data_IF_952524590659
#
_entry.id   IF_952524590659
#
_cell.length_a   1.000
_cell.length_b   1.000
_cell.length_c   1.000
_cell.angle_alpha   90.00
_cell.angle_beta   90.00
_cell.angle_gamma   90.00
#
_symmetry.space_group_name_H-M   'P 1'
#
loop_
_entity.id
_entity.type
_entity.pdbx_description
1 polymer ?
#
# COMPACT_ATOMS: atom_id res chain seq x y z
N UNK A 1 13.80 -23.30 -22.02
CA UNK A 1 13.32 -22.33 -20.96
C UNK A 1 11.68 -22.35 -21.16
N UNK A 2 11.45 -22.41 -20.16
CA UNK A 2 9.35 -22.18 -20.51
C UNK A 2 9.10 -21.04 -19.88
N UNK A 3 8.39 -20.62 -20.84
CA UNK A 3 8.03 -18.83 -20.70
C UNK A 3 6.56 -19.24 -20.76
N UNK A 4 6.17 -19.06 -19.05
CA UNK A 4 4.91 -19.02 -18.60
C UNK A 4 4.20 -17.24 -19.10
N UNK A 5 3.39 -17.92 -20.75
CA UNK A 5 2.95 -16.51 -21.75
C UNK A 5 1.33 -16.08 -20.84
N UNK A 6 0.65 -17.04 -19.75
CA UNK A 6 -0.85 -17.05 -19.76
C UNK A 6 -0.68 -16.48 -18.01
N UNK A 7 -1.42 -15.35 -17.95
CA UNK A 7 -1.67 -13.91 -16.13
C UNK A 7 -2.96 -15.23 -16.33
N UNK A 8 -3.07 -16.19 -15.59
CA UNK A 8 -4.61 -16.94 -15.10
C UNK A 8 -4.98 -15.89 -13.98
N UNK A 9 -4.45 -14.96 -13.52
CA UNK A 9 -5.57 -14.36 -12.28
C UNK A 9 -6.26 -13.19 -12.45
N UNK A 10 -6.20 -13.08 -13.75
CA UNK A 10 -7.84 -12.20 -14.19
C UNK A 10 -8.74 -12.66 -14.68
N UNK A 11 -9.81 -12.44 -15.14
CA UNK A 11 -11.01 -12.96 -15.84
C UNK A 11 -10.98 -12.67 -17.36
N UNK A 12 -11.01 -13.50 -18.52
CA UNK A 12 -10.78 -13.27 -19.62
C UNK A 12 -11.47 -11.71 -20.06
N UNK A 13 -10.76 -11.17 -20.69
CA UNK A 13 -11.19 -9.68 -21.54
C UNK A 13 -10.59 -8.55 -20.03
N UNK A 14 -9.80 -8.95 -18.99
CA UNK A 14 -9.44 -7.58 -18.08
C UNK A 14 -8.84 -7.07 -18.41
N UNK A 15 -8.87 -5.73 -18.58
CA UNK A 15 -8.24 -4.47 -19.34
C UNK A 15 -6.39 -4.81 -17.94
N UNK A 16 -6.71 -5.31 -16.55
CA UNK A 16 -5.42 -5.35 -16.11
C UNK A 16 -4.61 -6.06 -16.50
N UNK A 17 -5.21 -7.60 -17.03
CA UNK A 17 -4.28 -8.39 -18.11
C UNK A 17 -3.82 -7.95 -19.17
N UNK A 18 -4.84 -7.17 -19.74
CA UNK A 18 -4.51 -6.83 -21.43
C UNK A 18 -2.85 -5.82 -21.29
N UNK A 19 -3.44 -4.69 -20.62
CA UNK A 19 -2.59 -3.39 -20.33
C UNK A 19 -0.84 -4.11 -19.20
N UNK A 20 -1.18 -4.98 -18.83
CA UNK A 20 -0.28 -5.69 -18.12
C UNK A 20 1.03 -6.69 -18.95
N UNK A 21 0.10 -7.14 -20.03
CA UNK A 21 1.03 -7.56 -21.09
C UNK A 21 1.40 -6.45 -22.15
N UNK A 22 0.85 -5.58 -22.45
CA UNK A 22 1.43 -4.10 -23.38
C UNK A 22 2.51 -3.75 -22.85
N UNK A 23 2.55 -2.90 -21.42
CA UNK A 23 3.36 -2.36 -20.52
C UNK A 23 5.19 -3.55 -21.06
N UNK A 24 4.37 -4.48 -20.43
CA UNK A 24 5.37 -5.66 -20.62
C UNK A 24 6.15 -5.68 -21.67
N UNK A 25 5.85 -5.57 -23.09
CA UNK A 25 6.20 -5.36 -24.42
C UNK A 25 6.73 -3.90 -24.58
N UNK A 26 6.57 -2.85 -23.89
CA UNK A 26 6.79 -1.91 -24.09
C UNK A 26 5.67 -1.04 -25.23
N UNK A 27 4.77 -0.97 -24.95
CA UNK A 27 3.45 -0.66 -25.23
C UNK A 27 2.61 -0.05 -24.79
N UNK A 28 2.73 1.33 -24.45
CA UNK A 28 2.04 2.53 -23.82
C UNK A 28 0.54 2.49 -24.16
N UNK A 29 0.23 1.91 -25.28
CA UNK A 29 -1.70 2.20 -25.41
C UNK A 29 -2.36 1.49 -24.85
N UNK A 30 -1.87 2.29 -23.81
CA UNK A 30 -2.94 1.74 -22.45
C UNK A 30 -4.61 1.46 -23.20
N UNK A 31 -5.66 0.57 -22.31
CA UNK A 31 -6.71 0.57 -22.26
C UNK A 31 -7.52 0.81 -20.86
N UNK A 32 -8.34 1.74 -21.38
CA UNK A 32 -9.32 2.42 -20.01
C UNK A 32 -10.34 1.86 -20.02
N UNK A 33 -10.74 1.51 -19.05
CA UNK A 33 -12.37 1.13 -18.27
C UNK A 33 -12.76 0.87 -17.11
N UNK A 34 -13.68 0.16 -16.58
CA UNK A 34 -14.49 -0.05 -15.45
C UNK A 34 -13.42 0.03 -14.42
N UNK A 35 -12.30 -1.39 -14.60
CA UNK A 35 -11.41 -2.34 -14.10
C UNK A 35 -10.07 -1.46 -14.32
N UNK A 36 -9.94 -0.49 -15.47
CA UNK A 36 -8.75 0.20 -15.57
C UNK A 36 -8.87 1.64 -15.86
N UNK A 37 -8.09 2.24 -14.80
CA UNK A 37 -8.72 3.75 -14.53
C UNK A 37 -7.03 4.39 -14.39
N UNK A 38 -6.94 5.54 -15.06
CA UNK A 38 -6.03 6.55 -15.14
C UNK A 38 -6.22 8.03 -14.82
N UNK A 39 -6.24 8.68 -13.27
CA UNK A 39 -6.05 9.92 -13.63
C UNK A 39 -4.78 11.02 -13.73
N UNK A 40 -4.95 11.91 -14.07
CA UNK A 40 -3.90 12.50 -14.71
C UNK A 40 -3.72 13.48 -13.99
N UNK A 41 -2.49 13.59 -13.00
CA UNK A 41 -2.29 15.00 -12.19
C UNK A 41 -0.78 15.06 -12.09
N UNK A 42 -0.58 16.25 -12.43
CA UNK A 42 1.38 16.04 -12.63
C UNK A 42 1.69 16.89 -11.55
N UNK A 43 0.76 17.74 -10.59
CA UNK A 43 0.90 18.31 -9.12
C UNK A 43 1.14 17.16 -8.05
N UNK A 44 2.00 17.02 -7.07
CA UNK A 44 1.95 16.14 -5.95
C UNK A 44 1.21 16.21 -5.02
N UNK A 45 0.73 17.39 -4.74
CA UNK A 45 0.02 17.93 -3.49
C UNK A 45 -1.67 17.45 -3.89
N UNK A 46 -2.01 18.08 -5.49
CA UNK A 46 -3.19 16.96 -5.87
C UNK A 46 -3.19 15.94 -6.16
N UNK A 47 -2.03 15.18 -7.06
CA UNK A 47 -2.33 13.37 -6.69
C UNK A 47 -1.89 13.09 -5.20
N UNK A 48 -1.42 13.53 -4.46
CA UNK A 48 -1.67 12.93 -3.04
C UNK A 48 -3.21 13.13 -2.56
N UNK A 49 -3.73 14.12 -2.96
CA UNK A 49 -5.21 14.07 -2.60
C UNK A 49 -6.12 12.84 -3.17
N UNK A 50 -5.98 12.91 -4.49
CA UNK A 50 -7.11 12.06 -5.83
C UNK A 50 -6.38 10.75 -5.30
N UNK A 51 -5.12 10.27 -4.97
CA UNK A 51 -5.15 8.89 -3.90
C UNK A 51 -5.39 8.55 -3.22
N UNK A 52 -6.01 9.55 -1.88
CA UNK A 52 -6.65 9.50 -0.93
C UNK A 52 -8.45 9.49 -0.92
N UNK A 53 -8.79 10.15 -2.10
CA UNK A 53 -10.31 9.94 -2.22
C UNK A 53 -9.87 8.71 -3.02
N UNK A 54 -9.26 8.20 -3.70
CA UNK A 54 -9.65 7.10 -4.64
C UNK A 54 -9.85 5.54 -3.30
N UNK A 55 -8.20 5.73 -2.18
CA UNK A 55 -8.22 4.95 -1.78
C UNK A 55 -9.77 4.59 -0.46
N UNK A 56 -9.91 5.53 -0.11
CA UNK A 56 -11.39 5.92 0.63
C UNK A 56 -12.19 5.57 -0.31
N UNK A 57 -12.75 5.39 -1.37
CA UNK A 57 -13.63 5.15 -2.09
C UNK A 57 -13.73 3.21 -2.37
N UNK A 58 -12.25 2.81 -2.58
CA UNK A 58 -12.10 1.50 -2.45
C UNK A 58 -12.51 0.82 -1.49
N UNK A 59 -11.51 1.62 -0.26
CA UNK A 59 -11.89 0.55 1.48
C UNK A 59 -13.06 0.79 1.85
N UNK A 60 -14.54 1.79 1.20
CA UNK A 60 -15.73 1.65 0.88
C UNK A 60 -16.11 0.63 0.32
N UNK A 61 -15.87 0.28 -0.77
CA UNK A 61 -16.26 -0.87 -1.33
C UNK A 61 -15.87 -2.18 -1.22
N UNK A 62 -14.86 -2.20 -0.98
CA UNK A 62 -14.04 -3.82 -0.57
C UNK A 62 -12.91 -3.98 1.02
N UNK A 63 -13.33 -3.19 1.12
CA UNK A 63 -12.67 -3.57 3.08
C UNK A 63 -10.96 -2.39 2.76
N UNK A 64 -10.63 -2.41 4.06
CA UNK A 64 -9.53 -2.15 4.46
C UNK A 64 -8.31 -2.85 3.73
N UNK A 65 -8.36 -4.01 4.12
CA UNK A 65 -7.45 -5.51 3.57
C UNK A 65 -7.50 -5.42 2.38
N UNK A 66 -8.37 -5.29 1.51
CA UNK A 66 -8.44 -5.62 0.57
C UNK A 66 -8.21 -4.57 -0.34
N UNK A 67 -7.91 -3.63 0.06
CA UNK A 67 -7.28 -2.18 -1.14
C UNK A 67 -5.41 -1.76 -0.66
N UNK A 68 -4.90 -1.89 -1.79
CA UNK A 68 -3.64 -1.35 -1.18
C UNK A 68 -3.15 0.03 -2.03
N UNK A 69 -2.63 0.84 -1.16
CA UNK A 69 -1.77 2.18 -2.27
C UNK A 69 0.06 2.08 -2.54
N UNK A 70 -0.03 1.55 -3.74
CA UNK A 70 2.09 1.56 -4.11
C UNK A 70 2.41 2.79 -4.38
N UNK A 71 3.68 3.25 -3.72
CA UNK A 71 4.20 4.12 -4.03
C UNK A 71 5.62 3.60 -4.18
N UNK A 72 6.38 4.10 -5.47
CA UNK A 72 7.45 4.25 -5.99
C UNK A 72 8.73 4.49 -4.66
N UNK A 73 8.32 5.37 -4.02
CA UNK A 73 9.29 6.09 -2.76
C UNK A 73 8.62 5.90 -1.67
N UNK A 74 9.76 5.42 -0.37
CA UNK A 74 9.05 5.37 0.57
C UNK A 74 9.20 6.84 1.34
N UNK A 75 10.40 7.71 1.14
CA UNK A 75 9.95 9.03 1.95
C UNK A 75 10.62 10.08 0.26
N UNK A 76 10.62 11.50 0.86
CA UNK A 76 10.89 12.89 0.03
C UNK A 76 10.08 13.46 -0.55
N UNK A 77 8.72 13.10 -0.83
CA UNK A 77 7.90 13.77 -1.45
C UNK A 77 6.66 13.62 -0.90
N UNK A 78 5.33 14.57 -0.85
CA UNK A 78 4.31 14.09 -1.01
C UNK A 78 3.31 13.37 -1.10
N UNK A 79 3.85 12.27 -2.11
CA UNK A 79 3.30 11.31 -2.51
C UNK A 79 3.93 10.02 -2.04
N UNK A 80 5.03 9.88 -1.65
CA UNK A 80 5.69 8.55 -1.00
C UNK A 80 4.96 7.55 0.32
N UNK A 81 5.30 6.64 0.64
CA UNK A 81 5.01 5.74 1.43
C UNK A 81 4.34 6.30 2.54
N UNK A 82 5.46 6.69 3.53
CA UNK A 82 4.98 7.51 4.81
C UNK A 82 4.42 8.72 4.50
N UNK A 83 4.17 9.75 3.82
CA UNK A 83 3.14 10.55 4.06
C UNK A 83 1.85 10.37 3.97
N UNK A 84 1.78 9.49 2.54
CA UNK A 84 0.64 8.85 2.24
C UNK A 84 0.10 7.59 3.87
N UNK A 85 0.79 7.08 4.07
CA UNK A 85 0.67 6.29 5.46
C UNK A 85 -0.04 7.16 6.47
N UNK A 86 0.90 8.36 7.10
CA UNK A 86 0.00 9.25 7.77
C UNK A 86 -1.43 9.85 7.45
N UNK A 87 -1.69 10.49 6.46
CA UNK A 87 -2.80 11.05 5.81
C UNK A 87 -3.90 9.74 6.30
N UNK A 88 -3.20 8.84 5.37
CA UNK A 88 -4.17 7.56 5.61
C UNK A 88 -4.67 6.97 6.85
N UNK A 89 -4.25 7.05 7.71
CA UNK A 89 -3.89 6.63 8.95
C UNK A 89 -5.40 7.53 9.60
N UNK A 90 -4.71 8.46 9.11
CA UNK A 90 -5.95 10.07 9.78
C UNK A 90 -7.58 9.94 9.47
N UNK A 91 -7.77 9.67 8.24
CA UNK A 91 -8.84 9.17 7.23
C UNK A 91 -9.37 7.63 7.60
N UNK A 92 -8.62 6.88 7.99
CA UNK A 92 -9.10 5.63 8.11
C UNK A 92 -9.06 4.91 9.67
N UNK A 93 -8.14 5.66 10.72
CA UNK A 93 -8.49 5.34 11.88
C UNK A 93 -7.80 6.80 12.27
N UNK A 94 -9.04 7.75 12.63
CA UNK A 94 -8.84 9.03 13.07
C UNK A 94 -8.44 8.94 14.99
N UNK A 95 -8.17 9.98 15.34
CA UNK A 95 -7.52 9.57 16.93
C UNK A 95 -8.90 9.79 17.86
N UNK A 96 -9.35 9.26 18.91
CA UNK A 96 -10.35 9.63 19.40
C UNK A 96 -9.88 8.77 20.63
N UNK A 97 -10.53 9.53 22.03
CA UNK A 97 -10.48 9.29 23.50
C UNK A 97 -10.24 8.18 23.78
N UNK A 98 -11.25 7.05 22.78
CA UNK A 98 -10.85 5.80 23.55
C UNK A 98 -9.96 5.30 22.81
N UNK A 99 -9.05 5.42 22.19
CA UNK A 99 -8.08 5.08 21.89
C UNK A 99 -6.47 5.46 22.32
N UNK A 100 -6.18 4.33 23.12
CA UNK A 100 -4.47 4.56 22.86
C UNK A 100 -3.35 4.97 22.02
N UNK A 101 -2.55 5.16 22.15
CA UNK A 101 -1.40 5.99 21.20
C UNK A 101 0.13 6.08 22.00
N UNK A 102 0.76 5.46 21.37
CA UNK A 102 2.48 5.54 21.58
C UNK A 102 2.64 6.87 21.64
N UNK A 103 3.16 7.08 23.13
CA UNK A 103 3.70 8.71 23.84
C UNK A 103 4.97 8.40 23.35
N UNK A 104 5.83 9.19 23.13
CA UNK A 104 7.67 9.66 23.38
C UNK A 104 8.35 9.10 22.34
N UNK A 105 7.98 7.93 21.74
CA UNK A 105 8.73 7.18 20.87
C UNK A 105 8.70 8.07 19.39
N UNK A 106 9.52 7.39 18.61
CA UNK A 106 10.46 7.85 17.44
C UNK A 106 8.76 7.59 15.85
N UNK A 107 8.25 6.89 16.29
CA UNK A 107 6.65 6.34 15.91
C UNK A 107 5.40 6.82 16.60
N UNK A 108 4.29 7.10 16.38
CA UNK A 108 3.11 7.32 16.98
C UNK A 108 2.56 6.35 16.26
N UNK A 109 1.83 5.52 17.24
CA UNK A 109 1.36 3.97 16.74
C UNK A 109 -0.16 4.09 17.58
N UNK A 110 -1.10 3.76 17.21
CA UNK A 110 -2.38 3.89 17.81
C UNK A 110 -3.50 3.04 17.66
N UNK A 111 -4.41 2.19 18.31
CA UNK A 111 -5.27 0.99 18.88
C UNK A 111 -5.81 1.34 17.26
N UNK A 112 -6.09 -0.08 16.81
CA UNK A 112 -6.70 0.10 15.09
C UNK A 112 -6.00 0.41 14.17
N UNK A 113 -4.53 1.17 14.33
CA UNK A 113 -4.11 1.39 13.01
C UNK A 113 -3.30 -0.38 12.46
N UNK A 114 -3.09 -0.05 11.02
CA UNK A 114 -2.96 -1.39 10.24
C UNK A 114 -1.26 -0.99 10.01
N UNK A 115 -0.67 -2.29 10.42
CA UNK A 115 0.59 -2.06 10.52
C UNK A 115 1.18 -3.16 9.61
N UNK A 116 2.47 -3.23 9.32
CA UNK A 116 3.51 -3.78 8.78
C UNK A 116 4.44 -4.15 9.20
N UNK A 117 4.69 -5.96 9.79
CA UNK A 117 6.07 -5.98 10.03
C UNK A 117 7.71 -5.67 8.79
N UNK A 118 8.31 -4.86 9.16
CA UNK A 118 9.40 -4.94 8.55
C UNK A 118 10.87 -5.58 8.67
N UNK A 119 10.47 -6.22 9.98
CA UNK A 119 11.40 -7.64 9.85
C UNK A 119 10.98 -8.72 10.10
N UNK A 120 11.58 -9.99 10.26
CA UNK A 120 11.12 -11.08 10.60
C UNK A 120 11.49 -10.92 11.85
N UNK A 121 10.30 -11.49 12.93
CA UNK A 121 10.44 -11.94 14.47
C UNK A 121 9.80 -12.74 14.68
N UNK A 122 10.15 -14.13 15.26
CA UNK A 122 9.72 -15.64 15.56
C UNK A 122 8.31 -15.76 14.62
N UNK A 123 7.76 -16.10 14.51
CA UNK A 123 6.32 -16.82 13.94
C UNK A 123 5.97 -15.27 12.80
N UNK A 124 6.10 -14.18 12.90
CA UNK A 124 5.91 -12.52 12.46
C UNK A 124 6.55 -12.70 10.54
N UNK A 125 7.10 -12.41 9.49
CA UNK A 125 7.37 -12.08 8.21
C UNK A 125 7.69 -10.91 7.97
N UNK A 126 8.93 -10.06 7.71
CA UNK A 126 8.97 -9.05 6.79
C UNK A 126 7.66 -9.14 5.56
N UNK A 127 6.82 -8.06 5.93
CA UNK A 127 6.08 -7.74 5.23
C UNK A 127 4.53 -8.13 5.83
N UNK A 128 4.58 -8.90 6.77
CA UNK A 128 3.11 -9.52 7.34
C UNK A 128 2.51 -7.65 7.80
N UNK A 129 1.08 -8.45 7.60
CA UNK A 129 -0.03 -6.89 7.44
C UNK A 129 -1.12 -7.71 8.98
N UNK A 130 -1.01 -6.43 9.88
CA UNK A 130 -1.57 -6.84 11.31
C UNK A 130 -1.88 -5.27 11.37
N UNK A 131 -3.30 -5.69 12.86
CA UNK A 131 -3.68 -4.27 13.07
C UNK A 131 -3.25 -4.32 14.88
N UNK A 132 -3.10 -3.11 15.21
CA UNK A 132 -2.71 -3.17 16.48
C UNK A 132 -4.24 -3.01 17.77
N UNK A 133 -4.36 -4.09 18.11
CA UNK A 133 -5.34 -4.13 19.34
C UNK A 133 -5.59 -3.49 20.32
N UNK A 134 -4.23 -3.73 20.98
CA UNK A 134 -4.25 -3.05 21.91
C UNK A 134 -2.78 -2.04 22.62
N UNK A 135 -2.44 -0.72 23.10
CA UNK A 135 -1.29 -0.53 23.72
C UNK A 135 -1.50 -0.50 25.09
N UNK A 136 -0.89 -0.75 25.94
CA UNK A 136 -0.51 -0.73 27.17
C UNK A 136 0.82 -0.16 27.53
N UNK A 137 0.80 0.33 28.71
CA UNK A 137 1.79 1.14 29.38
C UNK A 137 2.29 0.61 30.62
N UNK A 138 3.16 0.08 31.26
CA UNK A 138 3.91 -0.39 32.49
C UNK A 138 4.92 0.21 32.71
N UNK A 139 4.91 1.57 33.64
CA UNK A 139 5.44 2.16 34.36
C UNK A 139 6.12 3.68 32.48
N UNK A 140 7.05 4.04 32.62
CA UNK A 140 7.76 4.19 31.12
C UNK A 140 8.01 3.45 30.16
N UNK A 141 7.75 2.06 30.26
CA UNK A 141 7.49 0.99 29.26
C UNK A 141 6.38 1.00 28.51
N UNK A 142 5.86 0.35 27.18
CA UNK A 142 5.27 0.49 26.04
C UNK A 142 5.10 -0.54 25.36
N UNK A 143 3.77 -1.80 25.51
CA UNK A 143 3.56 -2.74 24.87
C UNK A 143 2.98 -2.48 24.14
N UNK A 144 2.98 -3.05 22.82
CA UNK A 144 1.48 -2.58 21.78
C UNK A 144 1.59 -4.39 21.03
N UNK A 145 0.11 -4.31 21.27
CA UNK A 145 -0.33 -6.09 20.54
C UNK A 145 -0.91 -6.06 19.40
N UNK A 146 -0.61 -6.29 18.34
CA UNK A 146 -0.84 -6.28 17.16
C UNK A 146 -1.24 -7.90 16.81
N UNK A 147 -2.37 -8.45 16.50
CA UNK A 147 -2.94 -9.42 15.63
C UNK A 147 -2.59 -9.05 14.01
N UNK A 148 -1.95 -10.46 13.84
CA UNK A 148 -1.78 -10.90 12.25
C UNK A 148 -2.65 -11.68 11.60
N UNK A 149 -3.72 -11.70 12.27
CA UNK A 149 -4.56 -12.78 11.92
C UNK A 149 -4.26 -14.30 11.87
N UNK A 150 -5.07 -15.49 12.22
CA UNK A 150 -5.17 -16.65 12.27
C UNK A 150 -4.78 -17.28 13.59
N UNK A 151 -4.96 -16.15 14.52
CA UNK A 151 -4.81 -16.49 16.20
C UNK A 151 -3.40 -15.88 16.38
N UNK A 152 -2.35 -15.57 15.56
CA UNK A 152 -0.96 -14.99 15.55
C UNK A 152 -1.58 -13.22 16.41
N UNK A 153 -1.46 -13.30 17.50
CA UNK A 153 -1.45 -11.85 18.13
C UNK A 153 0.65 -11.77 19.17
N UNK A 154 0.45 -11.00 18.59
CA UNK A 154 2.04 -10.18 19.10
C UNK A 154 2.62 -9.21 19.81
N UNK A 155 3.33 -9.91 20.31
CA UNK A 155 3.90 -7.92 21.87
C UNK A 155 5.07 -7.83 21.04
N UNK A 156 4.91 -6.31 21.07
CA UNK A 156 5.95 -5.42 20.83
C UNK A 156 6.34 -4.21 21.47
N UNK A 157 7.41 -4.75 22.11
CA UNK A 157 8.13 -3.64 23.55
C UNK A 157 8.66 -2.52 23.02
N UNK A 158 8.89 -1.55 23.53
CA UNK A 158 9.66 0.02 23.14
C UNK A 158 10.62 -0.38 22.19
N UNK A 159 11.69 -1.24 22.23
CA UNK A 159 12.25 -1.20 21.46
C UNK A 159 12.31 -2.33 20.17
N UNK A 160 11.43 -3.17 19.97
CA UNK A 160 10.75 -3.37 18.76
C UNK A 160 9.91 -2.36 17.66
N UNK A 161 9.44 -1.29 18.73
CA UNK A 161 8.45 -0.83 17.65
C UNK A 161 8.83 -0.21 16.33
N UNK A 162 10.22 -0.39 16.49
CA UNK A 162 11.14 0.60 15.18
C UNK A 162 10.76 -1.29 13.65
N UNK A 163 10.29 -2.43 14.32
CA UNK A 163 9.56 -3.20 13.34
C UNK A 163 8.45 -3.29 13.28
N UNK A 164 8.02 -2.16 13.32
CA UNK A 164 6.22 -1.90 12.77
C UNK A 164 6.11 -0.66 11.81
N UNK A 165 6.02 -0.52 11.44
CA UNK A 165 5.11 0.36 9.96
C UNK A 165 3.62 0.36 9.74
N UNK A 166 3.22 1.71 9.57
CA UNK A 166 2.08 2.16 8.84
C UNK A 166 2.24 0.95 7.41
N UNK A 167 1.01 0.47 7.44
CA UNK A 167 0.73 -0.51 6.21
C UNK A 167 -0.81 -0.26 5.17
N UNK A 168 -1.34 1.22 5.57
CA UNK A 168 -2.17 1.38 4.22
C UNK A 168 -1.66 1.98 2.79
N UNK A 169 -0.05 2.19 2.93
CA UNK A 169 0.09 2.87 1.67
C UNK A 169 1.97 1.50 1.60
N UNK A 170 2.70 0.81 0.98
CA UNK A 170 3.30 0.26 0.73
C UNK A 170 4.44 0.36 -0.39
N UNK A 171 5.54 -0.22 -0.94
CA UNK A 171 6.42 -0.05 -1.81
C UNK A 171 6.11 -0.97 -2.84
N UNK A 172 6.24 -0.87 -3.96
CA UNK A 172 5.67 -1.73 -5.13
C UNK A 172 6.81 -3.03 -4.77
N UNK A 173 7.90 -3.54 -4.38
CA UNK A 173 8.36 -4.07 -3.95
C UNK A 173 8.25 -4.94 -2.91
N UNK A 174 7.75 -4.34 -1.63
CA UNK A 174 6.73 -5.19 -0.25
C UNK A 174 5.58 -5.84 -0.61
N UNK A 175 5.00 -5.25 -1.88
CA UNK A 175 3.62 -5.65 -1.89
C UNK A 175 3.76 -7.02 -2.99
N UNK A 176 5.43 -7.36 -3.29
CA UNK A 176 5.90 -8.72 -4.17
C UNK A 176 4.78 -9.91 -3.29
N UNK A 177 3.87 -10.59 -3.71
CA UNK A 177 3.64 -11.96 -3.28
C UNK A 177 2.17 -11.65 -2.54
N UNK A 178 1.66 -10.69 -2.53
CA UNK A 178 0.03 -10.06 -1.92
C UNK A 178 -0.58 -9.85 -3.11
N UNK A 179 -1.87 -9.79 -2.90
CA UNK A 179 -2.90 -9.26 -4.02
C UNK A 179 -3.85 -9.00 -3.57
N UNK A 180 -4.55 -7.68 -4.17
CA UNK A 180 -5.60 -6.87 -3.41
C UNK A 180 -6.72 -6.39 -4.49
N UNK A 181 -7.66 -6.41 -3.97
CA UNK A 181 -8.53 -6.76 -4.99
C UNK A 181 -9.00 -4.90 -5.80
N UNK A 182 -8.76 -4.26 -5.19
CA UNK A 182 -8.04 -3.02 -5.90
C UNK A 182 -6.73 -2.39 -5.53
N UNK A 183 -6.04 -1.63 -6.41
CA UNK A 183 -5.21 -1.29 -6.29
C UNK A 183 -4.75 0.33 -6.77
N UNK A 184 -4.40 1.52 -6.07
CA UNK A 184 -4.08 2.25 -6.21
C UNK A 184 -2.47 2.75 -6.60
N UNK A 185 -2.58 3.03 -7.93
CA UNK A 185 -0.73 2.92 -8.29
C UNK A 185 -0.17 4.80 -8.31
N UNK A 186 0.88 5.19 -7.44
CA UNK A 186 1.20 5.84 -7.70
C UNK A 186 2.23 6.25 -8.41
N UNK A 187 2.02 7.04 -9.78
CA UNK A 187 2.80 6.97 -10.93
C UNK A 187 3.39 8.53 -11.43
N UNK A 188 4.47 9.32 -10.69
CA UNK A 188 4.98 10.68 -11.21
C UNK A 188 6.14 10.46 -11.74
N UNK A 189 5.94 11.59 -12.62
CA UNK A 189 7.51 11.63 -13.07
C UNK A 189 8.63 11.97 -12.56
N UNK A 190 8.28 12.82 -11.34
CA UNK A 190 9.38 12.78 -10.45
C UNK A 190 9.97 11.68 -9.78
N UNK A 191 9.11 10.23 -10.08
CA UNK A 191 10.06 9.44 -9.59
C UNK A 191 10.58 8.32 -11.03
N UNK A 192 10.30 8.99 -11.65
CA UNK A 192 11.18 8.34 -13.19
C UNK A 192 11.92 6.86 -12.78
N UNK A 193 13.19 7.71 -11.85
CA UNK A 193 14.34 6.72 -11.95
C UNK A 193 13.74 5.18 -11.28
N UNK A 194 12.83 5.20 -10.76
CA UNK A 194 12.31 4.29 -10.41
C UNK A 194 11.29 3.47 -10.97
N UNK A 195 10.96 4.05 -11.95
CA UNK A 195 9.48 3.88 -12.65
C UNK A 195 10.28 2.95 -14.52
N UNK A 196 10.48 1.58 -13.71
CA UNK A 196 10.93 1.02 -14.81
C UNK A 196 9.75 -0.22 -15.02
N UNK A 197 9.61 0.01 -16.14
CA UNK A 197 8.52 -1.19 -16.82
C UNK A 197 8.44 -2.88 -16.06
N UNK A 198 9.37 -3.01 -15.46
CA UNK A 198 8.93 -4.31 -14.57
C UNK A 198 8.01 -3.79 -13.20
N UNK A 199 8.90 -2.94 -12.31
CA UNK A 199 8.33 -2.21 -11.58
C UNK A 199 6.96 -2.26 -11.31
N UNK A 200 5.92 -1.38 -12.93
CA UNK A 200 4.87 -1.08 -13.47
C UNK A 200 4.15 -2.03 -13.54
N UNK A 201 4.18 -3.24 -14.43
CA UNK A 201 4.08 -4.58 -14.34
C UNK A 201 3.95 -4.98 -13.10
N UNK A 202 4.62 -5.26 -12.02
CA UNK A 202 4.81 -5.39 -10.65
C UNK A 202 3.29 -5.29 -9.99
N UNK A 203 3.20 -3.64 -10.23
CA UNK A 203 2.18 -2.69 -9.23
C UNK A 203 0.73 -2.93 -9.83
N UNK A 204 0.87 -3.09 -10.98
CA UNK A 204 -0.34 -3.32 -11.97
C UNK A 204 -1.52 -4.91 -11.54
N UNK A 205 -0.34 -5.81 -11.91
CA UNK A 205 -0.92 -7.14 -11.51
C UNK A 205 -0.92 -7.36 -10.12
N UNK A 206 -0.81 -6.90 -9.07
CA UNK A 206 -0.94 -6.52 -7.34
C UNK A 206 -3.15 -6.70 -7.48
N UNK A 207 -3.20 -5.68 -8.40
CA UNK A 207 -4.87 -5.67 -8.44
C UNK A 207 -5.37 -7.33 -9.38
N UNK A 208 -6.97 -7.50 -8.52
CA UNK A 208 -7.71 -8.78 -9.62
C UNK A 208 -8.82 -7.76 -9.60
N UNK A 209 -8.82 -6.91 -9.40
CA UNK A 209 -10.47 -6.28 -9.92
C UNK A 209 -10.42 -5.16 -10.53
N UNK A 210 -9.89 -4.19 -9.87
CA UNK A 210 -9.54 -2.87 -10.10
C UNK A 210 -7.67 -2.04 -10.07
N UNK A 211 -7.66 -1.74 -11.05
CA UNK A 211 -6.41 -0.73 -10.86
C UNK A 211 -6.59 0.63 -11.15
N UNK A 212 -6.08 1.57 -10.31
CA UNK A 212 -6.07 2.66 -10.72
C UNK A 212 -4.87 3.66 -10.22
N UNK A 213 -3.93 4.54 -11.30
CA UNK A 213 -3.42 4.81 -11.49
C UNK A 213 -3.35 6.77 -11.42
N UNK A 214 -2.98 7.22 -10.76
CA UNK A 214 -2.79 8.37 -10.11
C UNK A 214 -1.59 8.64 -10.84
N UNK A 215 -1.43 10.04 -11.47
CA UNK A 215 -0.07 10.64 -11.69
C UNK A 215 0.13 11.18 -12.80
N UNK A 216 1.21 11.69 -13.54
CA UNK A 216 1.96 12.26 -14.58
C UNK A 216 1.82 11.41 -15.86
N UNK A 217 0.97 11.60 -17.15
CA UNK A 217 1.04 10.43 -17.87
C UNK A 217 2.24 10.18 -18.47
N UNK A 218 3.01 11.66 -18.31
CA UNK A 218 4.27 11.98 -18.97
C UNK A 218 5.33 10.40 -18.47
N UNK A 219 5.35 10.19 -17.43
CA UNK A 219 5.97 8.98 -16.39
C UNK A 219 6.06 7.44 -17.18
N UNK A 220 4.96 7.03 -17.92
CA UNK A 220 4.91 5.84 -19.05
C UNK A 220 5.89 5.96 -19.56
N UNK A 221 6.41 7.46 -20.19
CA UNK A 221 7.03 7.21 -21.26
C UNK A 221 8.70 7.01 -21.16
#
# INVERSE_FOLDING_TARGET
VIRLDKVYRQSSGSRIALNARLIRHGNLNLEYGTDFRFIDSADLTESAKLMEEQYLREVKKYGVDRVALLSPFRQKTETCVNALNETLRGLVNPPSASKNETIGGKKNLRVGDKVMANKNNGDVSNGDIGYIKEIDYDGEDVIVYVDFGDGRIREFGKEELDMLELGYATTVHKSQGSEYDSVIINLQKAHSIMLTRPLVYTAITRGKKEVIIVGDRRALC
#
